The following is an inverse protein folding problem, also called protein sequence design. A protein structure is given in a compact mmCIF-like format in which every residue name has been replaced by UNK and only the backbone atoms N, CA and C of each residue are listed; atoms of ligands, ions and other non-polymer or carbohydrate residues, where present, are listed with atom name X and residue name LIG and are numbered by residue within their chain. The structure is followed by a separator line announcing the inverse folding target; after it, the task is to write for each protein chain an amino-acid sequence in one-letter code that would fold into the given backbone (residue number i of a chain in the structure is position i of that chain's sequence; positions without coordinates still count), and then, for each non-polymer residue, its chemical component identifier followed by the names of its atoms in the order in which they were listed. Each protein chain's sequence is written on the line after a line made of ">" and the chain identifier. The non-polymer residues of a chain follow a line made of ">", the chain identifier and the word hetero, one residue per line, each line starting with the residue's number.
data_IF_679896417072
#
_entry.id   IF_679896417072
#
_cell.length_a   1.000
_cell.length_b   1.000
_cell.length_c   1.000
_cell.angle_alpha   90.00
_cell.angle_beta   90.00
_cell.angle_gamma   90.00
#
_symmetry.space_group_name_H-M   'P 1'
#
loop_
_entity.id
_entity.type
_entity.pdbx_description
1 polymer ?
#
# COMPACT_ATOMS: atom_id res chain seq x y z
N UNK A 1 -13.13 24.16 -6.47
CA UNK A 1 -13.20 23.68 -7.98
C UNK A 1 -13.07 24.56 -9.01
N UNK A 2 -12.92 23.67 -10.14
CA UNK A 2 -11.76 24.35 -11.20
C UNK A 2 -12.35 24.42 -12.45
N UNK A 3 -13.01 25.21 -13.17
CA UNK A 3 -13.77 25.75 -14.15
C UNK A 3 -12.79 25.21 -15.97
N UNK A 4 -12.91 23.72 -16.24
CA UNK A 4 -11.91 22.84 -16.55
C UNK A 4 -11.71 24.18 -18.99
N UNK A 5 -12.87 24.83 -18.59
CA UNK A 5 -13.11 25.25 -20.52
C UNK A 5 -11.84 26.88 -20.08
N UNK A 6 -11.86 26.84 -18.86
CA UNK A 6 -10.86 28.01 -18.67
C UNK A 6 -9.54 28.03 -18.26
N UNK A 7 -9.56 26.48 -18.22
CA UNK A 7 -8.17 26.29 -17.96
C UNK A 7 -6.87 25.08 -19.32
N UNK A 8 -5.87 26.08 -19.60
CA UNK A 8 -5.67 25.52 -20.29
C UNK A 8 -3.87 24.85 -19.23
N UNK A 9 -3.03 25.08 -19.69
CA UNK A 9 -1.35 24.11 -19.10
C UNK A 9 -1.49 25.00 -17.48
N UNK A 10 -1.87 26.05 -17.46
CA UNK A 10 -2.32 26.77 -16.09
C UNK A 10 -2.97 26.53 -14.36
N UNK A 11 -3.99 25.38 -15.22
CA UNK A 11 -4.41 24.89 -13.95
C UNK A 11 -4.09 23.68 -13.78
N UNK A 12 -3.48 22.64 -14.62
CA UNK A 12 -2.46 21.96 -14.50
C UNK A 12 -1.70 21.85 -13.60
N UNK A 13 -0.93 23.25 -13.76
CA UNK A 13 0.36 23.31 -12.93
C UNK A 13 0.21 24.11 -11.24
N UNK A 14 -1.19 24.75 -11.56
CA UNK A 14 -1.93 25.10 -10.41
C UNK A 14 -2.57 23.61 -9.53
N UNK A 15 -2.54 22.86 -10.11
CA UNK A 15 -3.06 21.45 -9.57
C UNK A 15 -1.37 20.90 -8.60
N UNK A 16 -0.90 20.49 -9.13
CA UNK A 16 0.34 20.52 -9.16
C UNK A 16 1.10 20.90 -7.80
N UNK A 17 0.80 21.74 -8.20
CA UNK A 17 1.61 23.05 -6.83
C UNK A 17 0.33 22.94 -5.90
N UNK A 18 -0.45 22.85 -5.82
CA UNK A 18 -1.57 22.57 -4.61
C UNK A 18 -1.81 21.40 -3.79
N UNK A 19 -1.25 20.77 -4.59
CA UNK A 19 -1.06 18.72 -4.59
C UNK A 19 0.09 18.98 -3.47
N UNK A 20 1.46 19.43 -4.05
CA UNK A 20 2.51 19.45 -3.27
C UNK A 20 2.65 20.01 -1.79
N UNK A 21 1.66 20.49 -1.82
CA UNK A 21 1.37 20.97 0.00
C UNK A 21 0.22 20.20 0.53
N UNK A 22 -0.89 20.12 -0.24
CA UNK A 22 -1.79 19.25 0.42
C UNK A 22 -2.49 17.72 -1.28
N UNK A 23 -1.57 17.03 -0.59
CA UNK A 23 -1.68 15.64 -1.26
C UNK A 23 -2.89 15.05 -1.57
N UNK A 24 -3.75 15.49 -0.63
CA UNK A 24 -5.22 14.81 -0.76
C UNK A 24 -6.27 15.74 -1.34
N UNK A 25 -5.82 16.96 -1.75
CA UNK A 25 -7.02 17.94 -1.94
C UNK A 25 -8.02 18.06 -3.05
N UNK A 26 -8.77 17.83 -2.49
CA UNK A 26 -10.19 17.67 -3.37
C UNK A 26 -10.17 18.47 -4.34
N UNK A 27 -10.28 18.25 -5.42
CA UNK A 27 -10.71 18.94 -6.79
C UNK A 27 -11.98 18.43 -7.53
N UNK A 28 -12.41 18.99 -7.90
CA UNK A 28 -13.70 19.03 -8.81
C UNK A 28 -13.87 19.98 -9.79
N UNK A 29 -13.31 19.04 -10.97
CA UNK A 29 -13.49 19.76 -12.56
C UNK A 29 -14.90 19.66 -13.13
N UNK A 30 -14.83 21.65 -13.27
CA UNK A 30 -16.19 21.20 -14.24
C UNK A 30 -15.89 21.64 -15.87
N UNK A 31 -16.04 20.62 -16.89
CA UNK A 31 -16.25 20.40 -18.12
C UNK A 31 -17.69 20.72 -18.72
N UNK A 32 -17.35 21.69 -20.22
CA UNK A 32 -18.45 21.32 -21.27
C UNK A 32 -18.12 20.28 -22.06
N UNK A 33 -17.00 19.44 -22.21
CA UNK A 33 -16.28 19.02 -23.46
C UNK A 33 -16.05 17.51 -22.92
N UNK A 34 -16.29 16.13 -23.22
CA UNK A 34 -15.42 15.04 -22.89
C UNK A 34 -14.14 14.61 -22.72
N UNK A 35 -12.90 16.01 -23.36
CA UNK A 35 -11.96 15.28 -23.17
C UNK A 35 -11.17 15.52 -21.99
N UNK A 36 -11.19 14.42 -21.13
CA UNK A 36 -10.61 14.29 -20.13
C UNK A 36 -9.14 13.90 -20.02
N UNK A 37 -8.40 14.23 -20.82
CA UNK A 37 -6.95 13.87 -21.25
C UNK A 37 -6.06 14.22 -19.80
N UNK A 38 -5.57 13.64 -19.25
CA UNK A 38 -5.04 13.63 -17.61
C UNK A 38 -5.39 14.24 -16.31
N UNK A 39 -7.46 13.63 -16.45
CA UNK A 39 -8.01 13.83 -14.90
C UNK A 39 -8.73 12.71 -15.20
N UNK A 40 -8.23 11.72 -15.55
CA UNK A 40 -8.56 10.00 -15.27
C UNK A 40 -9.07 9.40 -13.38
N UNK A 41 -8.54 10.41 -12.49
CA UNK A 41 -8.50 9.69 -11.16
C UNK A 41 -9.07 11.02 -10.42
N UNK A 42 -9.82 12.01 -11.21
CA UNK A 42 -10.36 13.23 -10.97
C UNK A 42 -12.03 13.26 -10.56
N UNK A 43 -12.32 14.02 -9.77
CA UNK A 43 -13.90 14.09 -9.90
C UNK A 43 -14.47 15.00 -10.96
N UNK A 44 -15.13 14.92 -11.85
CA UNK A 44 -15.43 15.33 -13.54
C UNK A 44 -16.93 15.63 -13.05
N UNK A 45 -17.12 17.10 -13.32
CA UNK A 45 -18.61 16.94 -13.20
C UNK A 45 -19.31 17.69 -14.63
N UNK A 46 -19.79 17.39 -15.67
CA UNK A 46 -20.20 17.57 -16.90
C UNK A 46 -21.28 18.49 -16.95
N UNK A 47 -20.81 19.86 -18.09
CA UNK A 47 -22.12 20.68 -18.51
C UNK A 47 -22.92 20.15 -19.19
N UNK A 48 -24.54 20.69 -19.55
CA UNK A 48 -25.05 21.27 -18.14
C UNK A 48 -25.40 20.41 -17.03
N UNK A 49 -25.44 20.64 -16.02
CA UNK A 49 -25.87 19.70 -14.95
C UNK A 49 -27.25 20.53 -13.71
N UNK A 50 -27.61 19.66 -13.19
CA UNK A 50 -28.54 20.51 -11.73
C UNK A 50 -27.68 20.94 -10.60
N UNK A 51 -28.55 21.54 -10.08
CA UNK A 51 -27.64 22.11 -8.93
C UNK A 51 -27.58 21.03 -7.78
N UNK A 52 -28.31 19.84 -7.52
CA UNK A 52 -28.03 18.49 -7.01
C UNK A 52 -27.03 17.82 -7.56
N UNK A 53 -27.42 17.56 -8.74
CA UNK A 53 -25.84 17.22 -9.15
C UNK A 53 -24.70 17.77 -8.86
N UNK A 54 -24.21 18.99 -8.86
CA UNK A 54 -23.40 19.98 -8.11
C UNK A 54 -22.84 19.18 -6.49
N UNK A 55 -24.12 19.30 -5.71
CA UNK A 55 -24.05 19.50 -4.44
C UNK A 55 -23.25 17.82 -4.34
N UNK A 56 -24.33 16.79 -4.86
CA UNK A 56 -23.79 15.45 -4.24
C UNK A 56 -22.20 15.28 -5.13
N UNK A 57 -21.70 16.03 -5.97
CA UNK A 57 -20.40 15.73 -6.22
C UNK A 57 -19.11 16.60 -5.60
N UNK A 58 -19.96 17.62 -4.80
CA UNK A 58 -19.23 18.08 -4.01
C UNK A 58 -19.27 17.28 -2.34
N UNK A 59 -20.39 16.88 -2.29
CA UNK A 59 -20.31 16.16 -1.02
C UNK A 59 -19.12 14.62 -1.23
N UNK A 60 -19.64 14.09 -2.18
CA UNK A 60 -18.84 12.54 -2.08
C UNK A 60 -17.16 12.89 -2.73
N UNK A 61 -16.91 14.34 -2.81
CA UNK A 61 -15.18 14.54 -3.22
C UNK A 61 -15.02 14.98 -1.73
N UNK A 62 -15.94 16.06 -0.90
CA UNK A 62 -15.55 16.03 0.63
C UNK A 62 -14.84 14.60 1.23
N UNK A 63 -16.15 13.67 1.59
CA UNK A 63 -15.86 12.61 2.24
C UNK A 63 -15.07 11.79 1.29
N UNK A 64 -14.45 11.66 0.47
CA UNK A 64 -13.27 10.95 -0.25
C UNK A 64 -11.70 11.68 0.42
N UNK A 65 -11.98 12.96 0.38
CA UNK A 65 -10.67 13.66 1.02
C UNK A 65 -10.98 13.38 2.86
N UNK A 66 -11.42 13.31 3.02
CA UNK A 66 -11.58 12.53 4.64
C UNK A 66 -11.22 11.11 5.03
N UNK A 67 -11.94 10.11 3.68
CA UNK A 67 -11.24 8.99 3.89
C UNK A 67 -9.71 9.18 3.81
N UNK A 68 -9.05 9.21 2.80
CA UNK A 68 -7.81 9.78 2.25
C UNK A 68 -6.98 10.47 3.43
N UNK A 69 -7.46 11.26 4.19
CA UNK A 69 -6.56 11.80 5.54
C UNK A 69 -6.48 11.05 6.69
N UNK A 70 -7.83 10.13 6.90
CA UNK A 70 -7.90 9.14 8.03
C UNK A 70 -6.59 8.12 7.32
N UNK A 71 -6.92 7.63 6.36
CA UNK A 71 -5.80 6.55 5.88
C UNK A 71 -4.54 6.96 5.75
N UNK A 72 -3.98 8.23 5.53
CA UNK A 72 -3.14 8.82 5.75
C UNK A 72 -2.45 9.18 7.30
N UNK A 73 -3.18 9.95 8.17
CA UNK A 73 -3.27 9.26 9.76
C UNK A 73 -2.77 7.77 10.31
N UNK A 74 -3.39 7.06 9.67
CA UNK A 74 -3.14 5.63 9.97
C UNK A 74 -2.10 5.10 9.79
N UNK A 75 -1.42 5.34 8.70
CA UNK A 75 -0.10 5.13 8.03
C UNK A 75 1.07 5.87 8.70
N UNK A 76 0.62 7.31 8.92
CA UNK A 76 1.72 7.80 9.90
C UNK A 76 2.14 6.82 11.51
N UNK A 77 0.74 6.97 11.99
CA UNK A 77 0.47 5.81 12.96
C UNK A 77 1.43 4.70 13.35
N UNK A 78 1.29 3.96 12.12
CA UNK A 78 1.93 2.90 11.51
C UNK A 78 3.19 3.03 11.80
N UNK A 79 3.79 3.68 10.95
CA UNK A 79 4.93 4.00 10.80
C UNK A 79 5.95 4.67 11.84
N UNK A 80 5.27 5.40 12.76
CA UNK A 80 5.45 5.83 14.02
C UNK A 80 6.11 4.33 15.21
N UNK A 81 5.75 3.27 14.77
CA UNK A 81 6.03 1.97 15.71
C UNK A 81 6.80 1.53 14.97
N UNK A 82 7.37 1.41 14.01
CA UNK A 82 8.54 0.72 13.33
C UNK A 82 9.91 1.46 13.75
N UNK A 83 10.32 0.39 14.08
CA UNK A 83 12.23 0.19 14.98
C UNK A 83 12.90 0.79 13.33
N UNK A 84 12.72 -0.14 12.34
CA UNK A 84 13.74 -0.39 11.23
C UNK A 84 13.09 0.90 10.33
N UNK A 85 14.83 1.37 10.00
CA UNK A 85 14.38 2.79 9.19
C UNK A 85 14.17 2.01 7.56
N UNK A 86 14.20 0.69 7.07
CA UNK A 86 13.88 0.32 5.88
C UNK A 86 12.35 0.04 5.51
N UNK A 87 11.70 -0.03 6.81
CA UNK A 87 10.43 -0.13 6.72
C UNK A 87 9.61 1.41 6.48
N UNK A 88 10.32 2.09 7.47
CA UNK A 88 9.75 3.59 6.35
C UNK A 88 9.93 4.06 5.58
N UNK A 89 11.46 3.46 4.93
CA UNK A 89 11.58 3.99 3.77
C UNK A 89 10.64 3.54 2.35
N UNK A 90 10.98 2.11 2.67
CA UNK A 90 9.45 0.79 1.60
C UNK A 90 8.18 1.72 2.08
N UNK A 91 7.83 2.07 3.03
CA UNK A 91 6.26 2.52 3.29
C UNK A 91 5.93 3.73 2.69
N UNK A 92 7.43 4.46 2.88
CA UNK A 92 6.66 6.07 1.68
C UNK A 92 6.83 5.97 0.20
N UNK A 93 7.77 5.18 -0.01
CA UNK A 93 7.81 4.90 -1.63
C UNK A 93 6.57 4.20 -2.15
N UNK A 94 6.23 3.10 -1.29
CA UNK A 94 4.58 2.67 -1.74
C UNK A 94 3.50 4.03 -1.47
N UNK A 95 3.65 4.59 -0.72
CA UNK A 95 2.66 5.45 -0.58
C UNK A 95 2.88 6.69 -1.79
N UNK A 96 3.97 6.73 -1.86
CA UNK A 96 4.17 7.79 -2.86
C UNK A 96 3.33 7.62 -4.52
N UNK A 97 3.40 5.96 -4.74
CA UNK A 97 2.89 5.69 -5.87
C UNK A 97 1.07 5.59 -6.08
N UNK A 98 0.76 5.49 -4.55
CA UNK A 98 -0.90 5.83 -4.53
C UNK A 98 -1.02 6.88 -5.42
N UNK A 99 -2.43 6.71 -5.93
CA UNK A 99 -3.31 7.75 -6.69
C UNK A 99 -4.53 7.66 -5.56
N UNK A 100 -4.98 8.32 -4.57
CA UNK A 100 -6.22 8.25 -3.83
C UNK A 100 -5.99 6.83 -3.15
N UNK A 101 -6.71 6.43 -3.40
CA UNK A 101 -7.67 4.95 -3.24
C UNK A 101 -7.08 3.92 -3.77
N UNK A 102 -6.43 4.20 -4.88
CA UNK A 102 -5.84 3.22 -6.02
C UNK A 102 -4.46 2.54 -4.88
N UNK A 103 -4.29 1.35 -5.43
CA UNK A 103 -3.27 0.43 -4.78
C UNK A 103 -2.59 0.70 -5.94
N UNK A 104 -1.04 1.00 -5.71
CA UNK A 104 -0.14 0.78 -6.41
C UNK A 104 0.47 -0.65 -7.19
N UNK A 105 1.05 -0.83 -8.33
CA UNK A 105 1.58 -1.77 -8.74
C UNK A 105 2.47 -2.15 -8.35
N UNK A 106 3.42 -3.64 -8.50
CA UNK A 106 4.28 -3.75 -7.35
C UNK A 106 5.34 -3.50 -8.61
N UNK A 107 5.34 -3.30 -9.76
CA UNK A 107 6.98 -3.00 -10.91
C UNK A 107 6.94 -1.28 -10.72
N UNK A 108 5.98 -0.60 -10.33
CA UNK A 108 6.06 1.28 -10.10
C UNK A 108 6.40 1.53 -8.59
N UNK A 109 6.75 0.63 -7.62
CA UNK A 109 7.17 0.82 -6.60
C UNK A 109 8.73 1.15 -6.41
N UNK A 110 9.36 2.46 -6.42
CA UNK A 110 10.72 2.39 -6.31
C UNK A 110 11.66 1.56 -5.47
N UNK A 111 11.87 0.02 -5.19
CA UNK A 111 12.31 -0.06 -4.19
C UNK A 111 14.14 -0.31 -4.23
N UNK A 112 14.90 -0.29 -3.90
CA UNK A 112 16.52 0.30 -4.19
C UNK A 112 17.29 -0.95 -4.03
N UNK A 113 18.05 -1.47 -4.53
CA UNK A 113 19.18 -2.70 -4.26
C UNK A 113 19.46 -2.90 -3.06
N UNK A 114 19.80 -2.07 -2.05
CA UNK A 114 19.88 -2.12 -0.66
C UNK A 114 18.83 -2.89 0.30
N UNK A 115 17.25 -2.06 -0.21
CA UNK A 115 16.02 -2.22 0.53
C UNK A 115 15.90 -3.61 -0.11
N UNK A 116 15.98 -4.45 -1.42
CA UNK A 116 15.94 -5.20 -1.81
C UNK A 116 16.10 -6.53 -0.99
N UNK A 117 17.33 -6.81 0.01
CA UNK A 117 18.00 -7.38 0.18
C UNK A 117 16.95 -8.16 1.29
N UNK A 118 16.00 -6.82 1.90
CA UNK A 118 15.29 -7.08 3.06
C UNK A 118 13.56 -7.10 2.72
N UNK A 119 13.00 -7.35 1.47
CA UNK A 119 11.99 -7.34 0.73
C UNK A 119 11.89 -9.03 -0.41
N UNK A 120 10.63 -9.50 0.52
CA UNK A 120 9.87 -10.21 -0.27
C UNK A 120 8.77 -9.81 -1.37
N UNK A 121 8.88 -10.57 -2.59
CA UNK A 121 7.71 -10.10 -3.31
C UNK A 121 6.43 -11.43 -3.53
N UNK A 122 5.33 -11.05 -3.24
CA UNK A 122 4.47 -12.19 -3.09
C UNK A 122 3.42 -12.24 -3.94
N UNK A 123 3.39 -12.83 -4.59
CA UNK A 123 1.84 -12.64 -5.45
C UNK A 123 0.79 -13.61 -5.13
N UNK A 124 -0.54 -13.28 -5.44
CA UNK A 124 -1.78 -13.43 -4.57
C UNK A 124 -2.30 -14.24 -5.37
N UNK A 125 -2.80 -15.65 -5.03
CA UNK A 125 -4.04 -16.27 -5.79
C UNK A 125 -5.23 -16.39 -4.84
N UNK A 126 -5.99 -15.32 -5.14
CA UNK A 126 -7.22 -15.12 -4.67
C UNK A 126 -8.58 -16.23 -5.23
N UNK A 127 -8.77 -16.87 -6.19
CA UNK A 127 -9.05 -17.58 -6.83
C UNK A 127 -9.43 -19.42 -6.42
N UNK A 128 -7.96 -19.36 -5.49
CA UNK A 128 -7.91 -20.44 -4.95
C UNK A 128 -8.09 -21.00 -3.55
N UNK A 129 -9.26 -21.39 -2.79
CA UNK A 129 -9.84 -21.25 -1.59
C UNK A 129 -8.87 -22.30 -0.79
N UNK A 130 -8.32 -22.25 0.61
CA UNK A 130 -8.19 -20.74 1.26
C UNK A 130 -6.81 -20.18 0.32
N UNK A 131 -7.65 -19.01 -0.19
CA UNK A 131 -6.18 -17.85 -0.83
C UNK A 131 -4.93 -18.20 -1.05
N UNK A 132 -4.25 -18.35 -1.52
CA UNK A 132 -2.46 -18.84 -1.33
C UNK A 132 -1.37 -17.56 -1.79
N UNK A 133 -0.16 -17.63 -1.23
CA UNK A 133 1.05 -16.64 -1.38
C UNK A 133 1.88 -17.56 -1.93
N UNK A 134 2.35 -16.70 -2.83
CA UNK A 134 3.71 -17.55 -3.68
C UNK A 134 4.77 -16.62 -3.23
N UNK A 135 6.05 -16.61 -2.80
CA UNK A 135 6.84 -16.16 -2.74
C UNK A 135 8.29 -16.09 -3.94
N UNK A 136 7.52 -15.59 -5.05
CA UNK A 136 8.18 -15.25 -5.79
C UNK A 136 9.96 -14.60 -6.52
N UNK A 137 9.92 -13.63 -5.70
CA UNK A 137 11.58 -13.45 -5.40
C UNK A 137 11.18 -12.97 -3.91
N UNK A 138 12.85 -13.25 -3.25
CA UNK A 138 12.90 -13.52 -1.68
C UNK A 138 14.71 -12.74 -1.85
N UNK A 139 14.90 -11.61 -0.77
CA UNK A 139 15.73 -10.47 -0.49
C UNK A 139 17.32 -11.63 -0.06
N UNK A 140 18.27 -11.08 -0.36
CA UNK A 140 19.20 -12.50 -0.17
C UNK A 140 19.87 -12.51 1.43
N UNK A 141 19.54 -11.15 2.13
CA UNK A 141 19.48 -11.11 3.90
C UNK A 141 18.09 -12.17 4.58
N UNK A 142 17.49 -12.23 3.87
CA UNK A 142 16.07 -12.71 4.32
C UNK A 142 16.68 -14.31 4.12
N UNK A 143 17.00 -14.29 3.16
CA UNK A 143 17.48 -16.15 2.82
C UNK A 143 18.88 -16.55 3.74
N UNK A 144 19.51 -15.87 3.60
CA UNK A 144 21.06 -15.67 4.37
C UNK A 144 20.68 -16.04 5.68
N UNK A 145 19.66 -15.48 6.35
CA UNK A 145 19.53 -15.61 8.20
C UNK A 145 18.40 -16.65 8.08
N UNK A 146 18.27 -17.32 7.34
CA UNK A 146 16.93 -18.82 7.28
C UNK A 146 17.72 -19.57 7.15
N UNK A 147 19.33 -19.23 6.47
CA UNK A 147 19.72 -20.44 5.42
C UNK A 147 19.19 -21.14 4.36
N UNK A 148 18.16 -20.55 4.13
CA UNK A 148 17.51 -21.49 3.43
C UNK A 148 16.80 -20.56 1.76
N UNK A 149 16.75 -20.75 0.43
CA UNK A 149 16.32 -20.33 -0.43
C UNK A 149 14.89 -20.27 -0.02
N UNK A 150 14.32 -19.37 -0.04
CA UNK A 150 12.72 -19.12 -0.27
C UNK A 150 12.14 -19.05 -1.28
N UNK A 151 12.48 -18.30 -2.59
CA UNK A 151 11.85 -18.57 -4.18
C UNK A 151 11.10 -19.79 -4.53
N UNK A 152 10.49 -19.31 -4.84
CA UNK A 152 9.09 -19.94 -5.34
C UNK A 152 8.14 -20.56 -4.04
N UNK A 153 8.89 -20.48 -2.81
CA UNK A 153 7.84 -20.87 -1.81
C UNK A 153 6.74 -21.13 -1.71
N UNK A 154 5.30 -21.56 -1.14
CA UNK A 154 4.19 -21.42 -1.16
C UNK A 154 4.13 -21.53 0.17
N UNK A 155 3.18 -20.29 0.81
CA UNK A 155 3.06 -20.32 2.00
C UNK A 155 1.48 -21.02 2.09
N UNK A 156 1.41 -21.90 2.39
CA UNK A 156 0.47 -23.19 2.38
C UNK A 156 -0.41 -22.67 3.71
N UNK A 157 -1.92 -21.80 3.46
CA UNK A 157 -2.88 -22.27 4.44
C UNK A 157 -3.20 -23.03 5.15
N UNK A 158 -3.07 -23.09 6.46
CA UNK A 158 -3.56 -23.95 7.32
C UNK A 158 -5.47 -24.46 7.55
N UNK A 159 -5.54 -23.21 6.56
CA UNK A 159 -7.26 -23.56 5.93
C UNK A 159 -7.87 -22.81 7.75
N UNK A 160 -6.69 -22.43 9.10
CA UNK A 160 -7.16 -22.25 10.07
C UNK A 160 -7.72 -20.62 9.72
N UNK A 161 -9.22 -19.82 9.91
CA UNK A 161 -9.20 -18.07 10.07
C UNK A 161 -8.36 -17.74 11.51
N UNK A 162 -7.85 -18.27 11.90
CA UNK A 162 -7.28 -17.30 13.03
C UNK A 162 -5.96 -16.73 12.64
N UNK A 163 -6.48 -15.78 12.76
CA UNK A 163 -5.62 -14.27 12.65
C UNK A 163 -3.99 -14.17 13.36
N UNK A 164 -4.20 -15.13 14.13
CA UNK A 164 -2.85 -15.15 14.95
C UNK A 164 -1.83 -16.11 14.08
N UNK A 165 -2.27 -17.05 12.97
CA UNK A 165 -1.26 -18.02 11.97
C UNK A 165 -0.28 -16.75 11.02
N UNK A 166 0.62 -17.00 10.94
CA UNK A 166 2.15 -16.71 9.96
C UNK A 166 0.74 -15.80 8.84
N UNK A 167 0.30 -16.82 8.08
CA UNK A 167 -0.47 -16.50 6.88
C UNK A 167 -1.64 -15.53 7.42
N UNK A 168 -2.00 -15.78 8.20
CA UNK A 168 -3.50 -14.23 8.68
C UNK A 168 -3.10 -13.23 8.27
N UNK A 169 -1.48 -12.26 8.66
CA UNK A 169 -1.19 -11.37 8.18
C UNK A 169 -1.58 -10.86 6.84
N UNK A 170 -1.15 -12.20 5.69
CA UNK A 170 -1.14 -11.69 4.52
C UNK A 170 -2.76 -11.85 3.99
N UNK A 171 -3.05 -12.60 4.44
CA UNK A 171 -4.93 -12.51 4.68
C UNK A 171 -5.54 -11.10 4.99
N UNK A 172 -5.18 -10.53 5.85
CA UNK A 172 -6.02 -9.22 6.75
C UNK A 172 -5.17 -8.29 5.49
N UNK A 173 -4.11 -8.11 4.86
CA UNK A 173 -3.72 -7.29 4.11
C UNK A 173 -4.69 -7.38 2.75
N UNK A 174 -4.64 -8.68 2.46
CA UNK A 174 -5.22 -8.83 1.21
C UNK A 174 -6.82 -8.47 1.42
N UNK A 175 -7.40 -8.42 2.34
CA UNK A 175 -8.96 -8.12 2.55
C UNK A 175 -9.10 -7.00 3.06
N UNK A 176 -8.08 -6.18 3.62
CA UNK A 176 -8.63 -4.91 4.33
C UNK A 176 -7.78 -4.19 3.00
N UNK A 177 -7.02 -4.51 1.97
CA UNK A 177 -6.26 -3.40 1.02
C UNK A 177 -5.46 -2.49 1.89
N UNK A 178 -4.69 -2.82 3.06
CA UNK A 178 -4.57 -1.67 3.61
C UNK A 178 -3.09 -2.07 4.46
N UNK A 179 -1.61 -1.90 4.41
CA UNK A 179 -0.85 -1.91 4.96
C UNK A 179 -0.82 -3.00 6.75
N UNK A 180 -0.47 -4.16 6.66
CA UNK A 180 -0.13 -4.62 7.55
C UNK A 180 1.09 -4.44 8.63
N UNK A 181 1.31 -4.08 9.68
CA UNK A 181 2.58 -4.33 10.55
C UNK A 181 2.54 -5.40 11.70
N UNK A 182 3.17 -5.78 11.99
CA UNK A 182 3.29 -7.25 13.12
C UNK A 182 4.60 -6.90 13.20
N UNK A 183 5.16 -7.88 14.84
CA UNK A 183 6.32 -8.46 15.00
C UNK A 183 5.84 -9.67 15.31
N UNK A 184 6.73 -10.25 14.18
CA UNK A 184 6.79 -12.29 14.31
C UNK A 184 7.70 -12.86 15.35
N UNK A 185 7.46 -13.97 15.39
CA UNK A 185 8.63 -15.02 15.74
C UNK A 185 8.31 -15.83 14.81
N UNK A 186 10.11 -16.21 14.13
CA UNK A 186 10.04 -17.00 13.55
C UNK A 186 11.01 -18.19 13.81
N UNK A 187 10.67 -19.54 14.17
CA UNK A 187 11.22 -20.61 14.57
C UNK A 187 11.87 -21.48 13.02
N UNK A 188 13.84 -20.97 12.87
CA UNK A 188 14.35 -21.71 12.03
C UNK A 188 14.63 -22.83 12.16
N UNK A 189 14.30 -23.43 13.28
CA UNK A 189 14.87 -25.14 13.56
C UNK A 189 15.63 -24.94 14.25
N UNK A 190 16.19 -24.38 14.69
CA UNK A 190 17.12 -24.04 15.71
C UNK A 190 16.67 -23.89 17.39
N UNK A 191 17.71 -24.26 18.29
CA UNK A 191 17.42 -23.67 19.42
C UNK A 191 17.33 -22.16 19.85
N UNK A 192 17.38 -21.45 18.75
CA UNK A 192 17.37 -19.96 18.59
C UNK A 192 16.24 -19.17 17.97
N UNK A 193 15.37 -18.86 18.63
CA UNK A 193 13.75 -18.06 18.05
C UNK A 193 14.26 -16.79 17.88
N UNK A 194 14.09 -16.40 16.51
CA UNK A 194 14.38 -15.06 16.41
C UNK A 194 12.98 -13.95 15.99
N UNK A 195 13.11 -13.07 16.60
CA UNK A 195 12.09 -11.87 16.28
C UNK A 195 12.46 -11.21 15.07
N UNK A 196 11.48 -10.94 14.28
CA UNK A 196 11.08 -9.26 13.19
C UNK A 196 10.36 -8.75 13.15
N UNK A 197 10.33 -7.37 12.62
CA UNK A 197 9.53 -6.87 12.46
C UNK A 197 9.23 -7.03 10.88
N UNK A 198 7.63 -6.89 10.41
CA UNK A 198 7.21 -7.51 9.25
C UNK A 198 6.11 -6.48 8.88
N UNK A 199 6.53 -5.73 7.76
CA UNK A 199 5.13 -5.17 7.06
C UNK A 199 5.19 -5.30 5.73
N UNK A 200 3.75 -5.85 5.86
CA UNK A 200 3.08 -5.50 4.40
C UNK A 200 2.51 -4.99 3.55
N UNK A 201 2.58 -4.30 2.36
CA UNK A 201 2.31 -3.36 1.69
C UNK A 201 1.54 -4.39 0.69
N UNK A 202 0.09 -3.86 0.02
CA UNK A 202 -0.59 -4.52 -0.95
C UNK A 202 -0.15 -4.19 -2.10
N UNK A 203 -0.61 -4.64 -3.25
CA UNK A 203 0.01 -4.19 -4.67
C UNK A 203 -1.40 -4.86 -5.60
N UNK A 204 -1.29 -3.91 -6.57
CA UNK A 204 -2.78 -4.45 -7.70
C UNK A 204 -2.02 -4.04 -8.98
N UNK A 205 -2.03 -4.89 -9.79
CA UNK A 205 -2.66 -4.51 -11.49
C UNK A 205 -3.39 -3.36 -11.95
N UNK A 206 -4.40 -4.18 -10.87
CA UNK A 206 -5.65 -2.95 -12.12
C UNK A 206 -5.86 -2.08 -10.91
N UNK A 207 -5.42 -1.48 -9.69
CA UNK A 207 -5.41 -0.72 -8.72
C UNK A 207 -6.61 -1.00 -7.91
N UNK A 208 -7.35 -2.16 -8.28
CA UNK A 208 -8.52 -2.44 -7.25
C UNK A 208 -8.06 -3.86 -6.48
N UNK A 209 -8.18 -4.95 -6.93
CA UNK A 209 -8.00 -6.17 -6.40
C UNK A 209 -6.51 -6.40 -5.92
N UNK A 210 -6.16 -6.61 -5.04
CA UNK A 210 -4.77 -7.32 -4.56
C UNK A 210 -3.97 -8.11 -5.29
N UNK A 211 -3.08 -8.15 -5.81
CA UNK A 211 -2.38 -9.06 -7.05
C UNK A 211 -1.27 -9.71 -6.45
N UNK A 212 -0.81 -9.07 -5.80
CA UNK A 212 0.63 -8.97 -5.21
C UNK A 212 0.76 -8.49 -3.58
N UNK A 213 1.70 -8.28 -2.79
CA UNK A 213 2.23 -7.87 -1.67
C UNK A 213 3.80 -7.61 -1.51
N UNK A 214 4.39 -6.76 -1.27
CA UNK A 214 5.66 -6.58 -0.85
C UNK A 214 5.82 -6.68 0.54
N UNK A 215 6.50 -7.96 1.04
CA UNK A 215 6.83 -8.36 2.47
C UNK A 215 8.19 -7.74 2.78
N UNK A 216 8.28 -6.63 3.53
CA UNK A 216 9.72 -6.16 4.21
C UNK A 216 9.92 -6.44 5.50
N UNK A 217 10.89 -7.50 5.69
CA UNK A 217 11.50 -8.28 7.03
C UNK A 217 12.37 -7.63 7.42
N UNK A 218 12.76 -7.24 8.63
CA UNK A 218 13.50 -6.70 9.31
C UNK A 218 14.01 -7.18 10.48
N UNK A 219 15.17 -8.54 10.54
CA UNK A 219 15.01 -9.15 12.13
C UNK A 219 15.69 -8.19 13.30
N UNK A 220 15.37 -8.04 14.41
CA UNK A 220 16.17 -7.56 15.55
C UNK A 220 16.82 -7.80 16.05
N UNK A 221 18.52 -7.19 16.28
CA UNK A 221 19.20 -7.88 16.91
C UNK A 221 19.32 -8.07 18.28
N UNK A 222 18.29 -7.56 18.78
CA UNK A 222 17.78 -6.98 20.44
C UNK A 222 16.85 -8.08 20.51
N UNK A 223 17.08 -9.23 21.78
CA UNK A 223 16.55 -9.61 22.74
C UNK A 223 15.40 -8.65 23.32
N UNK A 224 14.12 -8.74 22.56
CA UNK A 224 13.19 -8.14 23.38
C UNK A 224 13.14 -8.70 25.30
N UNK A 225 13.81 -9.51 25.77
CA UNK A 225 14.25 -9.96 26.52
C UNK A 225 15.38 -9.06 27.80
N UNK A 226 16.21 -8.21 26.61
CA UNK A 226 17.23 -7.22 27.98
C UNK A 226 16.72 -5.73 27.77
N UNK A 227 15.49 -5.60 28.26
CA UNK A 227 14.84 -4.65 27.81
C UNK A 227 13.59 -4.23 29.49
N UNK A 228 13.84 -4.97 30.34
CA UNK A 228 13.04 -4.96 31.65
C UNK A 228 14.19 -4.93 32.72
#
# INVERSE_FOLDING_TARGET
>A
MIDYCVAGSGAVKFIASARGVRPNLPILFISGQFNLTGVAHEAVLLKPFLPEQLSKAVLDMVERSQRLDARDASLDSMAARFKSAVLNRVLTQWRGERSGETLPALNRVPITRDERDFVAEVVVDQTYVPMTFELVQVGAELSRRAETDFTWWRIDGTGDDSEMTQEGAYRRCVRSRKPTYDFARFDFGSEDTSFFERLLLPCSEDGAEVTSLIAVVNFDETDPAEGQ
#
